data_IF_379695322000
#
_entry.id   IF_379695322000
#
_cell.length_a   1.000
_cell.length_b   1.000
_cell.length_c   1.000
_cell.angle_alpha   90.00
_cell.angle_beta   90.00
_cell.angle_gamma   90.00
#
_symmetry.space_group_name_H-M   'P 1'
#
loop_
_entity.id
_entity.type
_entity.pdbx_description
1 polymer ?
#
# COMPACT_ATOMS: atom_id res chain seq x y z
N UNK A 1 24.06 -21.28 6.06
CA UNK A 1 23.76 -20.51 5.30
C UNK A 1 24.35 -19.10 5.95
N UNK A 2 24.18 -18.48 7.25
CA UNK A 2 25.46 -17.29 7.68
C UNK A 2 27.02 -17.73 7.77
N UNK A 3 27.23 -18.91 8.34
CA UNK A 3 28.52 -19.72 8.35
C UNK A 3 29.02 -19.70 7.09
N UNK A 4 28.38 -19.98 6.19
CA UNK A 4 28.74 -20.13 4.66
C UNK A 4 29.38 -18.95 4.01
N UNK A 5 27.99 -17.80 4.38
CA UNK A 5 29.16 -16.38 4.05
C UNK A 5 30.34 -15.98 4.50
N UNK A 6 29.99 -16.46 5.42
CA UNK A 6 31.31 -15.97 6.55
C UNK A 6 32.48 -17.00 6.35
N UNK A 7 32.73 -18.02 5.72
CA UNK A 7 33.84 -18.68 4.68
C UNK A 7 34.07 -18.06 3.65
N UNK A 8 33.12 -17.29 2.90
CA UNK A 8 32.87 -17.03 1.81
C UNK A 8 34.21 -15.23 1.93
N UNK A 9 33.24 -14.65 3.41
CA UNK A 9 34.43 -13.26 3.13
C UNK A 9 35.44 -13.83 4.03
N UNK A 10 36.08 -14.61 4.37
CA UNK A 10 37.37 -15.19 4.97
C UNK A 10 38.57 -15.26 3.69
N UNK A 11 37.57 -15.70 2.08
CA UNK A 11 38.15 -16.34 0.90
C UNK A 11 38.44 -15.24 0.89
N UNK A 12 38.03 -13.96 0.78
CA UNK A 12 37.85 -13.03 0.20
C UNK A 12 36.75 -12.58 -1.07
N UNK A 13 35.53 -13.62 -0.90
CA UNK A 13 35.27 -13.69 -2.61
C UNK A 13 34.06 -12.71 -2.42
N UNK A 14 33.39 -12.60 -1.39
CA UNK A 14 32.24 -11.41 -1.20
C UNK A 14 33.01 -10.41 0.17
N UNK A 15 32.31 -9.27 0.25
CA UNK A 15 32.40 -8.03 1.62
C UNK A 15 31.92 -8.73 2.54
N UNK A 16 32.55 -8.32 3.96
CA UNK A 16 31.77 -8.34 4.98
C UNK A 16 30.58 -7.51 5.45
N UNK A 17 30.02 -6.70 4.47
CA UNK A 17 29.43 -5.78 4.44
C UNK A 17 28.12 -6.45 3.58
N UNK A 18 28.35 -7.47 2.56
CA UNK A 18 27.13 -7.99 2.06
C UNK A 18 26.99 -9.47 2.53
N UNK A 19 27.29 -9.72 3.79
CA UNK A 19 26.53 -10.73 4.28
C UNK A 19 25.02 -10.69 4.98
N UNK A 20 24.85 -9.27 5.45
CA UNK A 20 23.46 -9.15 5.99
C UNK A 20 22.65 -8.86 4.76
N UNK A 21 22.82 -8.32 3.87
CA UNK A 21 21.53 -8.64 2.58
C UNK A 21 21.84 -9.43 2.15
N UNK A 22 22.81 -10.36 1.71
CA UNK A 22 22.75 -11.81 1.63
C UNK A 22 21.67 -12.65 2.12
N UNK A 23 21.71 -12.85 3.78
CA UNK A 23 21.07 -13.25 4.63
C UNK A 23 19.47 -12.75 4.31
N UNK A 24 19.33 -11.51 4.21
CA UNK A 24 17.68 -10.91 4.07
C UNK A 24 17.00 -11.93 2.94
N UNK A 25 18.35 -12.32 1.52
CA UNK A 25 17.76 -12.59 0.21
C UNK A 25 16.97 -13.87 0.72
N UNK A 26 18.17 -14.33 1.17
CA UNK A 26 18.11 -16.30 1.08
C UNK A 26 16.98 -16.70 2.23
N UNK A 27 16.76 -15.48 3.11
CA UNK A 27 15.97 -16.03 4.04
C UNK A 27 14.30 -15.42 3.82
N UNK A 28 14.62 -14.58 2.87
CA UNK A 28 12.95 -13.98 2.18
C UNK A 28 12.84 -15.25 1.27
N UNK A 29 13.37 -15.55 0.39
CA UNK A 29 13.68 -16.20 -0.86
C UNK A 29 12.94 -15.67 -1.90
N UNK A 30 13.12 -14.05 -2.30
CA UNK A 30 12.14 -13.31 -3.53
C UNK A 30 13.35 -11.92 -3.15
N UNK A 31 13.10 -11.27 -4.10
CA UNK A 31 14.00 -10.16 -4.22
C UNK A 31 13.11 -8.61 -5.71
N UNK A 32 13.46 -7.75 -5.47
CA UNK A 32 13.06 -6.60 -6.24
C UNK A 32 14.25 -6.17 -6.75
N UNK A 33 15.03 -5.99 -8.30
CA UNK A 33 15.61 -5.73 -8.69
C UNK A 33 14.93 -4.33 -9.55
N UNK A 34 15.89 -3.19 -9.68
CA UNK A 34 15.60 -1.83 -9.91
C UNK A 34 15.10 -2.05 -11.83
N UNK A 35 15.88 -2.94 -12.43
CA UNK A 35 14.92 -3.08 -14.17
C UNK A 35 14.95 -4.08 -14.46
N UNK A 36 14.75 -5.08 -13.52
CA UNK A 36 14.34 -6.51 -13.72
C UNK A 36 13.00 -7.00 -12.77
N UNK A 37 12.53 -5.64 -12.36
CA UNK A 37 11.71 -6.07 -11.08
C UNK A 37 11.17 -7.16 -10.01
N UNK A 38 10.24 -7.67 -10.01
CA UNK A 38 10.63 -8.40 -9.15
C UNK A 38 11.08 -9.86 -9.25
N UNK A 39 11.52 -11.16 -8.75
CA UNK A 39 12.55 -12.21 -8.75
C UNK A 39 12.34 -12.90 -7.42
N UNK A 40 12.11 -14.76 -7.89
CA UNK A 40 12.09 -15.63 -6.86
C UNK A 40 13.81 -16.18 -6.93
N UNK A 41 14.31 -16.10 -5.81
CA UNK A 41 15.65 -16.80 -5.75
C UNK A 41 15.42 -18.21 -5.60
N UNK A 42 16.07 -18.83 -6.54
CA UNK A 42 16.19 -20.25 -6.92
C UNK A 42 17.25 -21.03 -6.05
N UNK A 43 18.79 -20.88 -6.43
CA UNK A 43 19.67 -21.46 -5.47
C UNK A 43 20.73 -19.87 -5.07
N UNK A 44 21.07 -20.33 -4.16
CA UNK A 44 22.62 -19.95 -3.66
C UNK A 44 23.76 -20.86 -4.06
N UNK A 45 24.76 -20.75 -4.62
CA UNK A 45 26.02 -21.28 -5.10
C UNK A 45 27.18 -20.92 -4.42
N UNK A 46 27.44 -21.09 -3.43
CA UNK A 46 28.52 -20.55 -1.97
C UNK A 46 30.10 -21.22 -2.71
N UNK A 47 29.90 -22.46 -3.78
CA UNK A 47 31.08 -22.35 -4.70
C UNK A 47 31.71 -21.72 -5.11
N UNK A 48 30.88 -21.06 -6.21
CA UNK A 48 30.94 -20.30 -7.06
C UNK A 48 30.87 -18.74 -6.56
N UNK A 49 30.55 -18.59 -5.13
CA UNK A 49 29.63 -17.06 -4.80
C UNK A 49 28.57 -16.52 -6.06
N UNK A 50 27.76 -17.29 -6.76
CA UNK A 50 26.60 -16.46 -7.59
C UNK A 50 24.89 -17.29 -6.56
N UNK A 51 24.26 -16.17 -7.07
CA UNK A 51 22.84 -16.52 -6.98
C UNK A 51 22.04 -16.76 -8.17
N UNK A 52 21.15 -17.35 -8.43
CA UNK A 52 20.17 -17.95 -9.36
C UNK A 52 19.16 -17.07 -8.83
N UNK A 53 18.12 -16.55 -10.32
CA UNK A 53 17.27 -15.62 -9.72
C UNK A 53 16.33 -15.40 -10.93
N UNK A 54 14.68 -16.33 -10.94
CA UNK A 54 13.77 -16.24 -11.66
C UNK A 54 12.75 -15.12 -12.20
N UNK A 55 13.25 -14.35 -12.85
CA UNK A 55 12.56 -12.69 -13.44
C UNK A 55 11.76 -12.95 -14.27
N UNK A 56 10.42 -12.87 -14.68
CA UNK A 56 9.60 -12.49 -15.40
C UNK A 56 10.30 -12.81 -17.00
N UNK A 57 11.44 -11.71 -17.10
CA UNK A 57 11.99 -11.58 -18.47
C UNK A 57 13.19 -12.48 -18.45
N UNK A 58 13.94 -12.78 -17.61
CA UNK A 58 14.94 -13.79 -17.58
C UNK A 58 14.82 -14.48 -16.47
N UNK A 59 14.59 -16.08 -16.68
CA UNK A 59 14.40 -17.26 -15.60
C UNK A 59 15.62 -17.58 -15.71
N UNK A 60 16.22 -18.09 -14.66
CA UNK A 60 17.43 -18.67 -14.43
C UNK A 60 18.65 -17.76 -14.38
N UNK A 61 18.46 -16.47 -14.40
CA UNK A 61 19.54 -15.43 -13.72
C UNK A 61 20.59 -16.05 -12.93
N UNK A 62 21.67 -15.82 -13.66
CA UNK A 62 22.42 -15.82 -12.53
C UNK A 62 23.75 -14.92 -12.46
N UNK A 63 24.15 -14.31 -11.26
CA UNK A 63 24.65 -13.04 -10.81
C UNK A 63 25.37 -13.46 -9.97
N UNK A 64 26.46 -12.28 -9.58
CA UNK A 64 27.78 -12.56 -8.68
C UNK A 64 27.01 -12.05 -6.73
N UNK A 65 27.20 -12.72 -5.87
CA UNK A 65 26.72 -12.69 -4.64
C UNK A 65 27.21 -11.27 -4.09
N UNK A 66 28.41 -10.54 -4.42
CA UNK A 66 28.45 -8.91 -4.16
C UNK A 66 27.62 -8.25 -4.84
N UNK A 67 27.70 -8.30 -6.31
CA UNK A 67 26.63 -7.65 -6.87
C UNK A 67 25.26 -8.01 -6.50
N UNK A 68 24.37 -9.10 -6.47
CA UNK A 68 23.37 -9.17 -5.86
C UNK A 68 22.83 -8.25 -4.20
N UNK A 69 23.91 -8.35 -3.24
CA UNK A 69 24.18 -8.00 -2.09
C UNK A 69 23.74 -6.21 -2.60
N UNK A 70 24.32 -5.55 -3.15
CA UNK A 70 23.97 -4.24 -3.87
C UNK A 70 22.86 -4.06 -4.29
N UNK A 71 22.46 -4.64 -5.47
CA UNK A 71 21.48 -4.18 -6.37
C UNK A 71 19.95 -5.07 -5.96
N UNK A 72 20.16 -5.87 -4.83
CA UNK A 72 18.72 -6.52 -4.99
C UNK A 72 17.92 -5.80 -3.48
N UNK A 73 16.89 -5.56 -3.32
CA UNK A 73 15.96 -5.52 -2.04
C UNK A 73 15.08 -6.83 -1.66
N UNK A 74 15.68 -7.13 -0.58
CA UNK A 74 14.63 -8.42 -0.38
C UNK A 74 13.23 -8.19 0.04
N UNK A 75 12.19 -8.91 -0.36
CA UNK A 75 11.05 -9.05 -0.08
C UNK A 75 10.94 -9.91 0.31
N UNK A 76 9.88 -9.94 1.39
CA UNK A 76 8.96 -10.81 2.40
C UNK A 76 8.26 -11.68 2.01
N UNK A 77 7.90 -12.70 2.57
CA UNK A 77 7.12 -13.87 2.03
C UNK A 77 5.78 -13.96 2.17
N UNK A 78 5.48 -12.58 2.84
CA UNK A 78 3.84 -12.17 3.03
C UNK A 78 3.50 -10.81 2.48
N UNK A 79 4.89 -10.34 1.54
CA UNK A 79 4.55 -9.32 0.86
C UNK A 79 3.44 -9.93 -0.45
N UNK A 80 2.45 -8.56 -1.37
CA UNK A 80 1.91 -9.50 -2.18
C UNK A 80 2.60 -10.09 -3.55
N UNK A 81 3.45 -9.48 -3.55
CA UNK A 81 4.32 -9.80 -5.27
C UNK A 81 4.92 -11.12 -4.51
N UNK A 82 4.90 -12.02 -3.18
CA UNK A 82 6.04 -12.95 -2.55
C UNK A 82 4.77 -14.05 -3.02
N UNK A 83 3.58 -13.67 -2.23
CA UNK A 83 2.43 -14.67 -1.98
C UNK A 83 1.58 -14.65 -3.78
N UNK A 84 1.78 -13.90 -4.56
CA UNK A 84 1.25 -14.00 -5.95
C UNK A 84 1.84 -15.16 -6.64
N UNK A 85 3.34 -15.51 -6.43
CA UNK A 85 4.48 -16.16 -7.15
C UNK A 85 4.14 -17.57 -6.12
N UNK A 86 3.50 -17.45 -5.03
CA UNK A 86 3.68 -19.02 -4.14
C UNK A 86 2.32 -19.64 -3.86
N UNK A 87 1.67 -18.65 -4.05
CA UNK A 87 -0.24 -18.85 -3.98
C UNK A 87 -1.83 -18.42 -4.35
N UNK A 88 -1.30 -17.88 -5.43
CA UNK A 88 -1.87 -17.04 -6.16
C UNK A 88 -3.56 -17.66 -5.72
N UNK A 89 -4.09 -18.61 -5.60
CA UNK A 89 -5.40 -19.55 -5.20
C UNK A 89 -6.26 -18.68 -4.35
N UNK A 90 -5.22 -18.68 -2.98
CA UNK A 90 -5.16 -18.33 -1.79
C UNK A 90 -5.62 -16.78 -1.86
N UNK A 91 -5.36 -15.93 -2.87
CA UNK A 91 -5.34 -14.24 -3.04
C UNK A 91 -6.73 -14.02 -3.57
N UNK A 92 -6.95 -15.23 -4.68
CA UNK A 92 -7.99 -15.23 -5.64
C UNK A 92 -9.37 -15.43 -4.31
N UNK A 93 -9.06 -16.07 -3.33
CA UNK A 93 -10.05 -16.94 -2.58
C UNK A 93 -10.00 -15.66 -1.72
N UNK A 94 -9.49 -14.80 -1.14
CA UNK A 94 -9.46 -13.49 -0.47
C UNK A 94 -10.11 -12.53 -0.97
N UNK A 95 -10.12 -12.28 -2.29
CA UNK A 95 -10.37 -11.11 -2.88
C UNK A 95 -12.51 -11.50 -3.06
N UNK A 96 -12.51 -12.94 -2.72
CA UNK A 96 -13.87 -12.92 -3.07
C UNK A 96 -14.66 -13.03 -1.48
N UNK A 97 -13.88 -13.24 -0.08
CA UNK A 97 -14.51 -13.71 0.80
C UNK A 97 -14.26 -12.17 1.97
N UNK A 98 -12.65 -11.68 1.42
CA UNK A 98 -11.71 -10.57 2.54
C UNK A 98 -11.44 -9.72 2.25
N UNK A 99 -12.21 -8.52 1.65
CA UNK A 99 -11.89 -7.53 0.72
C UNK A 99 -10.97 -6.65 1.18
N UNK A 100 -11.22 -6.80 2.86
CA UNK A 100 -10.53 -5.83 3.55
C UNK A 100 -8.68 -6.02 3.82
N UNK A 101 -9.00 -7.79 3.81
CA UNK A 101 -7.51 -8.25 4.26
C UNK A 101 -6.50 -8.01 2.75
N UNK A 102 -7.29 -8.53 2.15
CA UNK A 102 -6.73 -8.60 0.91
C UNK A 102 -6.10 -6.49 0.25
N UNK A 103 -6.68 -5.61 0.78
CA UNK A 103 -6.49 -4.41 0.48
C UNK A 103 -5.35 -4.10 1.66
N UNK A 104 -5.80 -4.61 2.74
CA UNK A 104 -4.78 -4.07 4.07
C UNK A 104 -3.17 -5.01 3.80
N UNK A 105 -3.17 -6.28 3.31
CA UNK A 105 -2.41 -6.99 2.64
C UNK A 105 -1.01 -6.14 1.41
N UNK A 106 -1.95 -5.66 0.80
CA UNK A 106 -1.34 -4.72 -0.31
C UNK A 106 -0.68 -3.66 -0.02
N UNK A 107 -1.53 -2.42 0.90
CA UNK A 107 -1.16 -1.50 1.74
C UNK A 107 0.21 -2.27 2.24
N UNK A 108 0.05 -3.01 3.38
CA UNK A 108 1.42 -3.17 3.68
C UNK A 108 2.84 -3.52 3.50
N UNK A 109 2.30 -4.41 1.90
CA UNK A 109 3.62 -4.67 1.43
C UNK A 109 4.35 -2.91 0.93
N UNK A 110 3.34 -2.09 0.58
CA UNK A 110 4.00 -0.76 0.06
C UNK A 110 4.18 0.37 1.56
N UNK A 111 4.13 -0.52 2.69
CA UNK A 111 4.91 0.90 3.19
C UNK A 111 3.51 1.60 3.83
N UNK A 112 1.94 1.14 3.72
CA UNK A 112 1.50 1.39 5.03
C UNK A 112 0.53 1.69 3.83
N UNK A 113 0.67 2.50 2.41
CA UNK A 113 -0.06 2.79 1.12
C UNK A 113 0.05 2.65 0.71
N UNK A 114 -0.97 2.89 -0.17
CA UNK A 114 -0.76 2.84 -2.13
C UNK A 114 -2.01 4.00 -2.92
N UNK A 115 -1.84 3.79 -3.51
CA UNK A 115 -3.05 4.77 -4.85
C UNK A 115 -3.62 3.42 -5.33
N UNK A 116 -5.00 3.99 -5.71
CA UNK A 116 -5.92 3.31 -6.42
C UNK A 116 -5.45 2.36 -7.63
N UNK A 117 -4.55 2.95 -8.30
CA UNK A 117 -3.91 2.87 -9.08
C UNK A 117 -2.98 1.35 -9.01
N UNK A 118 -2.02 1.69 -7.83
CA UNK A 118 -1.36 0.69 -7.80
C UNK A 118 -1.56 -0.49 -7.48
N UNK A 119 -2.86 -0.37 -6.29
CA UNK A 119 -3.89 -1.44 -5.98
C UNK A 119 -4.05 -2.30 -6.95
N UNK A 120 -4.58 -1.80 -7.81
CA UNK A 120 -5.36 -2.41 -9.38
C UNK A 120 -4.26 -3.01 -10.04
N UNK A 121 -3.32 -2.34 -10.30
CA UNK A 121 -2.09 -3.21 -10.98
C UNK A 121 -1.25 -3.64 -10.61
N UNK A 122 -1.70 -4.50 -9.14
CA UNK A 122 -1.32 -5.39 -8.26
C UNK A 122 -2.37 -6.65 -8.23
N UNK A 123 -3.26 -6.29 -8.37
CA UNK A 123 -4.19 -7.54 -8.37
C UNK A 123 -4.72 -7.95 -9.36
N UNK A 124 -4.61 -6.87 -10.28
CA UNK A 124 -5.33 -7.28 -12.15
C UNK A 124 -3.99 -7.55 -13.26
N UNK A 125 -4.36 -8.65 -13.91
CA UNK A 125 -5.79 -9.46 -13.83
C UNK A 125 -5.46 -10.76 -12.77
N UNK A 126 -4.32 -11.15 -12.66
CA UNK A 126 -4.12 -12.17 -11.83
C UNK A 126 -4.89 -13.04 -10.29
N UNK A 127 -5.49 -12.26 -9.49
CA UNK A 127 -5.90 -11.64 -8.87
C UNK A 127 -7.53 -11.78 -8.74
N UNK A 128 -7.45 -10.56 -9.37
CA UNK A 128 -8.70 -10.08 -10.01
C UNK A 128 -8.58 -10.19 -11.69
N UNK A 129 -10.06 -10.61 -12.34
CA UNK A 129 -9.69 -11.05 -13.62
C UNK A 129 -10.44 -9.47 -14.21
N UNK A 130 -11.89 -10.08 -14.27
CA UNK A 130 -12.58 -8.88 -15.05
C UNK A 130 -13.68 -7.83 -14.69
N UNK A 131 -13.82 -7.76 -13.29
CA UNK A 131 -15.17 -7.01 -11.99
C UNK A 131 -14.41 -6.51 -11.32
N UNK A 132 -13.11 -5.77 -11.49
CA UNK A 132 -12.44 -4.87 -10.91
C UNK A 132 -13.15 -3.69 -10.30
N UNK A 133 -14.02 -3.08 -11.36
CA UNK A 133 -14.82 -2.03 -10.89
C UNK A 133 -16.08 -2.40 -9.93
N UNK A 134 -16.52 -3.10 -10.23
CA UNK A 134 -17.62 -4.07 -9.09
C UNK A 134 -17.31 -4.51 -7.88
N UNK A 135 -16.10 -5.05 -7.95
CA UNK A 135 -15.57 -5.33 -7.12
C UNK A 135 -15.03 -4.19 -5.71
N UNK A 136 -14.44 -3.40 -6.51
CA UNK A 136 -13.77 -1.87 -5.79
C UNK A 136 -14.94 -1.37 -5.19
N UNK A 137 -15.99 -1.09 -5.81
CA UNK A 137 -16.80 -0.44 -4.81
C UNK A 137 -17.88 -0.63 -4.20
N UNK A 138 -17.88 -2.35 -3.76
CA UNK A 138 -18.00 -3.09 -2.47
C UNK A 138 -17.16 -2.91 -1.65
N UNK A 139 -15.48 -3.02 -1.94
CA UNK A 139 -14.17 -2.95 -0.63
C UNK A 139 -14.41 -1.68 -0.60
N UNK A 140 -14.72 -0.69 -1.53
CA UNK A 140 -14.71 0.29 -1.04
C UNK A 140 -15.48 1.03 0.18
N UNK A 141 -16.73 0.35 0.03
CA UNK A 141 -18.16 0.71 1.05
C UNK A 141 -17.44 0.36 2.59
N UNK A 142 -17.10 -1.47 2.33
CA UNK A 142 -16.60 -1.97 3.45
C UNK A 142 -15.14 -0.82 3.99
N UNK A 143 -13.84 -0.40 3.71
CA UNK A 143 -13.20 0.16 3.89
C UNK A 143 -13.59 1.78 4.27
N UNK A 144 -14.84 2.50 4.01
CA UNK A 144 -14.77 3.62 4.52
C UNK A 144 -16.13 3.41 6.08
N UNK A 145 -16.01 2.41 5.88
CA UNK A 145 -17.20 1.80 7.35
C UNK A 145 -15.67 1.29 8.67
N UNK A 146 -14.51 0.97 8.00
CA UNK A 146 -13.62 0.59 8.68
C UNK A 146 -12.94 1.54 9.36
N UNK A 147 -12.79 1.42 10.52
CA UNK A 147 -12.13 3.03 11.37
C UNK A 147 -10.15 2.54 11.03
N UNK A 148 -9.74 1.87 10.59
CA UNK A 148 -8.14 1.47 10.46
C UNK A 148 -8.07 2.24 8.73
N UNK A 149 -8.91 2.27 8.14
CA UNK A 149 -8.71 2.93 6.39
C UNK A 149 -8.75 3.77 6.28
N UNK A 150 -7.79 5.15 5.86
CA UNK A 150 -8.24 6.16 5.65
C UNK A 150 -8.47 6.21 4.04
N UNK A 151 -9.27 6.32 3.21
CA UNK A 151 -9.72 6.19 1.95
C UNK A 151 -10.01 7.96 1.72
N UNK A 152 -9.01 8.24 0.58
CA UNK A 152 -9.39 9.83 0.53
C UNK A 152 -10.33 9.86 -0.93
N UNK A 153 -10.48 11.04 -1.03
CA UNK A 153 -11.90 11.63 -1.65
C UNK A 153 -11.01 11.84 -2.96
N UNK A 154 -9.78 11.82 -3.04
CA UNK A 154 -9.20 12.08 -4.59
C UNK A 154 -8.72 10.31 -4.81
N UNK A 155 -8.77 10.16 -5.68
CA UNK A 155 -8.55 8.78 -6.46
C UNK A 155 -6.68 8.78 -6.85
N UNK A 156 -5.70 10.14 -6.58
CA UNK A 156 -4.92 10.28 -7.06
C UNK A 156 -4.22 10.44 -5.80
N UNK A 157 -4.82 10.17 -5.03
CA UNK A 157 -4.10 10.35 -3.16
C UNK A 157 -4.05 8.67 -2.60
N UNK A 158 -3.11 8.32 -1.52
CA UNK A 158 -2.83 7.49 -1.15
C UNK A 158 -4.14 6.85 -0.38
N UNK A 159 -4.04 5.53 -0.51
CA UNK A 159 -5.05 4.94 0.81
C UNK A 159 -4.21 4.33 1.93
N UNK A 160 -4.47 4.70 3.50
CA UNK A 160 -3.34 4.28 3.96
C UNK A 160 -4.01 3.48 5.27
N UNK A 161 -3.13 2.30 5.66
CA UNK A 161 -3.68 1.47 6.52
C UNK A 161 -2.99 2.12 8.00
N UNK A 162 -3.84 2.03 8.95
CA UNK A 162 -3.26 2.58 10.36
C UNK A 162 -3.80 1.49 11.52
N UNK A 163 -2.88 1.18 12.39
CA UNK A 163 -3.04 0.35 13.68
C UNK A 163 -4.21 0.69 14.39
N UNK A 164 -4.24 1.80 14.68
CA UNK A 164 -5.23 2.08 15.54
C UNK A 164 -6.30 2.73 14.71
N UNK A 165 -7.44 2.81 15.31
CA UNK A 165 -8.77 3.04 14.68
C UNK A 165 -9.55 4.33 15.14
N UNK A 166 -9.38 5.04 14.06
CA UNK A 166 -9.83 6.46 13.52
C UNK A 166 -11.73 6.60 13.72
N UNK A 167 -12.55 6.56 14.57
CA UNK A 167 -13.84 6.80 14.40
C UNK A 167 -14.50 7.55 12.81
N UNK A 168 -15.84 6.96 12.11
CA UNK A 168 -16.07 7.89 11.25
C UNK A 168 -16.65 9.68 11.75
N UNK A 169 -16.49 10.09 12.53
CA UNK A 169 -17.06 11.20 12.77
C UNK A 169 -15.53 11.70 13.07
N UNK A 170 -14.52 11.52 14.08
CA UNK A 170 -13.07 12.05 14.47
C UNK A 170 -12.23 12.27 12.71
N UNK A 171 -12.73 11.24 11.85
CA UNK A 171 -12.12 10.92 10.45
C UNK A 171 -12.55 12.07 9.47
N UNK A 172 -14.09 12.27 9.76
CA UNK A 172 -14.51 13.39 8.63
C UNK A 172 -14.81 14.67 9.40
N UNK A 173 -14.76 14.95 10.62
CA UNK A 173 -13.99 16.50 11.34
C UNK A 173 -12.50 16.30 10.92
N UNK A 174 -12.03 15.74 10.75
CA UNK A 174 -10.51 15.93 10.70
C UNK A 174 -9.93 16.57 9.44
N UNK A 175 -11.14 15.95 7.73
CA UNK A 175 -11.53 15.90 6.63
C UNK A 175 -11.41 17.25 6.60
N UNK A 176 -12.36 17.70 7.37
CA UNK A 176 -13.55 19.26 7.41
C UNK A 176 -12.10 19.89 7.39
N UNK A 177 -11.50 20.03 8.90
CA UNK A 177 -10.27 20.93 9.35
C UNK A 177 -9.42 21.14 8.59
N UNK A 178 -8.81 20.07 7.53
CA UNK A 178 -7.86 20.37 6.61
C UNK A 178 -8.01 20.58 5.46
N UNK A 179 -9.58 20.77 4.69
CA UNK A 179 -9.69 20.78 4.03
C UNK A 179 -9.93 22.84 3.76
N UNK A 180 -9.29 23.24 2.93
CA UNK A 180 -9.44 24.55 2.12
C UNK A 180 -9.79 25.00 1.10
N UNK A 181 -10.56 26.02 1.40
CA UNK A 181 -11.68 26.43 0.27
C UNK A 181 -13.14 26.07 0.46
N UNK A 182 -14.23 26.88 -0.04
CA UNK A 182 -15.41 26.25 0.14
C UNK A 182 -15.69 25.13 -0.74
N UNK A 183 -15.17 24.89 -1.44
CA UNK A 183 -15.71 23.81 -2.55
C UNK A 183 -15.20 22.68 -2.02
N UNK A 184 -13.66 22.30 -1.52
CA UNK A 184 -13.51 21.33 -0.84
C UNK A 184 -14.49 21.09 0.78
N UNK A 185 -14.28 21.74 1.35
CA UNK A 185 -15.68 21.92 2.41
C UNK A 185 -16.58 21.54 2.51
N UNK A 186 -17.01 22.37 1.19
CA UNK A 186 -18.66 21.64 0.89
C UNK A 186 -18.60 19.95 0.31
N UNK A 187 -17.30 19.23 -0.43
CA UNK A 187 -17.67 17.90 -0.67
C UNK A 187 -17.47 17.12 0.97
N UNK A 188 -16.65 17.39 1.75
CA UNK A 188 -16.65 17.16 3.08
C UNK A 188 -17.93 17.03 3.82
N UNK A 189 -18.56 18.11 4.24
CA UNK A 189 -20.07 18.69 4.21
C UNK A 189 -21.06 17.49 3.68
N UNK A 190 -21.27 17.18 2.55
CA UNK A 190 -22.00 16.47 1.36
C UNK A 190 -21.72 14.32 2.30
N UNK A 191 -20.07 14.71 2.53
CA UNK A 191 -20.00 13.20 2.74
C UNK A 191 -20.76 13.42 4.79
N UNK A 192 -20.38 14.02 5.52
CA UNK A 192 -20.68 13.77 6.45
C UNK A 192 -22.57 14.21 6.63
N UNK A 193 -23.18 14.43 5.84
CA UNK A 193 -24.64 14.65 5.64
C UNK A 193 -24.81 12.94 5.26
N UNK A 194 -23.71 12.61 4.40
CA UNK A 194 -24.48 11.07 4.05
C UNK A 194 -24.57 10.19 5.19
N UNK A 195 -23.28 10.66 5.83
CA UNK A 195 -23.15 9.50 6.79
C UNK A 195 -23.78 9.62 8.27
N UNK A 196 -24.46 10.65 8.60
CA UNK A 196 -25.29 11.23 9.55
C UNK A 196 -25.88 10.13 10.44
N UNK A 197 -26.13 9.09 10.16
CA UNK A 197 -26.91 8.10 10.77
C UNK A 197 -25.84 7.11 11.17
N UNK A 198 -24.90 7.38 11.09
CA UNK A 198 -23.53 6.50 11.49
C UNK A 198 -22.63 7.48 12.44
N UNK A 199 -22.75 8.34 12.82
CA UNK A 199 -21.52 9.48 13.57
C UNK A 199 -22.55 9.14 15.01
N UNK A 200 -20.73 9.22 15.93
CA UNK A 200 -21.46 8.57 17.57
C UNK A 200 -22.23 10.58 18.04
N UNK A 201 -22.07 11.84 17.42
CA UNK A 201 -22.58 12.58 17.88
C UNK A 201 -22.38 13.84 16.87
N UNK A 202 -24.22 13.31 16.73
CA UNK A 202 -24.11 14.51 15.31
C UNK A 202 -24.60 15.66 15.37
N UNK A 203 -24.84 15.99 16.81
CA UNK A 203 -25.30 17.62 16.88
C UNK A 203 -23.60 18.31 17.13
N UNK A 204 -22.71 17.55 17.95
CA UNK A 204 -21.39 18.70 17.68
C UNK A 204 -20.92 18.39 16.30
N UNK A 205 -21.05 17.40 15.54
CA UNK A 205 -19.87 17.22 13.99
C UNK A 205 -21.05 18.08 13.21
N UNK A 206 -22.26 18.25 12.85
CA UNK A 206 -23.18 19.39 12.29
C UNK A 206 -22.61 20.98 12.86
N UNK A 207 -22.72 21.38 14.00
CA UNK A 207 -22.70 21.99 14.54
C UNK A 207 -20.84 23.04 13.96
N UNK A 208 -19.97 21.96 14.58
CA UNK A 208 -18.65 22.48 13.90
C UNK A 208 -18.39 22.77 12.27
N UNK A 209 -19.59 21.99 11.04
CA UNK A 209 -19.30 21.94 9.97
C UNK A 209 -20.22 23.59 9.94
N UNK A 210 -20.95 23.55 10.27
CA UNK A 210 -22.50 24.73 9.94
C UNK A 210 -20.84 25.78 10.48
N UNK A 211 -20.29 26.21 11.27
CA UNK A 211 -19.60 27.19 12.11
C UNK A 211 -18.74 27.47 10.99
N UNK A 212 -17.52 26.00 10.63
CA UNK A 212 -16.33 26.43 9.76
C UNK A 212 -17.01 26.50 8.17
N UNK A 213 -18.00 26.47 7.70
CA UNK A 213 -18.58 27.21 6.48
C UNK A 213 -18.94 28.25 6.63
N UNK A 214 -19.56 28.64 7.38
CA UNK A 214 -19.87 30.40 7.47
C UNK A 214 -18.65 31.05 7.64
N UNK A 215 -17.54 30.77 8.19
CA UNK A 215 -16.50 31.12 7.70
C UNK A 215 -15.59 31.68 6.66
N UNK A 216 -16.24 30.43 5.87
CA UNK A 216 -15.26 30.19 4.44
C UNK A 216 -16.48 30.90 3.70
N UNK A 217 -17.71 30.88 4.06
CA UNK A 217 -18.71 31.49 3.16
C UNK A 217 -18.55 33.26 3.04
N UNK A 218 -18.01 33.34 4.15
CA UNK A 218 -18.12 35.10 4.63
C UNK A 218 -16.66 35.41 3.65
N UNK A 219 -15.34 34.50 4.20
CA UNK A 219 -14.37 34.96 3.31
C UNK A 219 -14.37 34.78 1.73
N UNK A 220 -14.97 34.10 1.73
CA UNK A 220 -15.20 33.66 -0.23
C UNK A 220 -16.35 34.97 -0.76
N UNK A 221 -17.30 35.25 -0.44
CA UNK A 221 -17.92 36.61 -0.88
C UNK A 221 -17.26 37.48 -0.96
N UNK A 222 -15.77 37.77 -0.06
CA UNK A 222 -14.70 38.68 0.17
C UNK A 222 -14.16 38.92 -0.87
N UNK A 223 -14.04 37.79 -1.28
CA UNK A 223 -12.74 37.82 -2.45
C UNK A 223 -13.39 37.10 -4.25
N UNK A 224 -14.79 37.66 -4.08
CA UNK A 224 -15.73 37.45 -4.91
C UNK A 224 -17.03 38.85 -5.09
N UNK A 225 -16.67 39.96 -4.99
CA UNK A 225 -17.51 41.29 -4.80
C UNK A 225 -19.06 40.81 -5.50
N UNK A 226 -18.95 40.48 -6.84
CA UNK A 226 -19.95 40.15 -7.34
C UNK A 226 -21.16 38.92 -7.10
N UNK A 227 -20.89 38.15 -5.57
CA UNK A 227 -22.11 37.32 -4.78
C UNK A 227 -22.03 37.88 -3.50
N UNK A 228 -21.55 39.37 -3.09
CA UNK A 228 -21.93 39.94 -2.05
C UNK A 228 -23.32 40.62 -1.69
#
# INVERSE_FOLDING_TARGET
MKEELEKLVAAGKIDRQHVEPLLQLVQSGYAMHRSWGFGKIKAVDTVFARLTIDFPNKPGHSMDLGFASESLKAIPSDHILARKASDLQSLRQMAALHHLDLIKLVLQSFGGKATLEQIQQVLVPDVIADDWKKWWEVAKHELKKDGHFLVPAKKSDSIVYQTKEISLQERLIGEFRAAKGLKARLSVANELLKNLSDLTDKNTAVAEAINMLNVEIVSHQRTLPALA
#
